data_IF_287959130547
#
_entry.id   IF_287959130547
#
_cell.length_a   1.000
_cell.length_b   1.000
_cell.length_c   1.000
_cell.angle_alpha   90.00
_cell.angle_beta   90.00
_cell.angle_gamma   90.00
#
_symmetry.space_group_name_H-M   'P 1'
#
loop_
_entity.id
_entity.type
_entity.pdbx_description
1 polymer ?
#
# COMPACT_ATOMS: atom_id res chain seq x y z
N UNK A 1 -54.54 12.42 -11.16
CA UNK A 1 -54.28 12.93 -12.90
C UNK A 1 -52.85 12.22 -12.99
N UNK A 2 -52.43 11.14 -13.63
CA UNK A 2 -52.30 10.71 -14.98
C UNK A 2 -50.53 10.94 -15.05
N UNK A 3 -49.97 9.55 -15.58
CA UNK A 3 -50.12 8.66 -16.52
C UNK A 3 -49.39 7.83 -16.30
N UNK A 4 -50.05 6.48 -16.36
CA UNK A 4 -48.96 5.40 -16.37
C UNK A 4 -48.78 5.07 -18.00
N UNK A 5 -47.22 4.80 -18.23
CA UNK A 5 -47.63 4.31 -19.92
C UNK A 5 -46.63 2.70 -19.84
N UNK A 6 -47.55 2.27 -20.52
CA UNK A 6 -47.37 1.10 -20.94
C UNK A 6 -46.26 0.25 -21.51
N UNK A 7 -45.98 -1.10 -21.58
CA UNK A 7 -44.79 -1.61 -21.87
C UNK A 7 -44.34 -2.15 -23.63
N UNK A 8 -43.29 -2.74 -23.61
CA UNK A 8 -43.40 -3.02 -25.07
C UNK A 8 -42.29 -4.76 -24.77
N UNK A 9 -42.79 -5.74 -24.60
CA UNK A 9 -42.53 -6.95 -24.79
C UNK A 9 -42.06 -7.17 -26.49
N UNK A 10 -40.34 -7.26 -26.21
CA UNK A 10 -39.96 -8.31 -27.50
C UNK A 10 -39.51 -9.17 -27.84
N UNK A 11 -40.50 -10.15 -27.62
CA UNK A 11 -39.68 -11.39 -27.44
C UNK A 11 -38.80 -11.61 -28.77
N UNK A 12 -37.73 -11.70 -29.30
CA UNK A 12 -36.94 -12.14 -30.27
C UNK A 12 -36.18 -13.15 -30.34
N UNK A 13 -37.05 -14.37 -30.48
CA UNK A 13 -36.30 -15.95 -31.19
C UNK A 13 -35.13 -15.80 -32.26
N UNK A 14 -33.91 -15.65 -31.90
CA UNK A 14 -32.64 -16.25 -32.08
C UNK A 14 -32.65 -17.07 -33.03
N UNK A 15 -33.09 -17.99 -33.63
CA UNK A 15 -32.80 -19.58 -34.56
C UNK A 15 -30.88 -19.26 -34.90
N UNK A 16 -30.53 -20.17 -33.95
CA UNK A 16 -29.24 -20.70 -33.69
C UNK A 16 -28.99 -21.89 -35.42
N UNK A 17 -28.33 -21.40 -35.81
CA UNK A 17 -27.40 -22.35 -37.32
C UNK A 17 -26.91 -23.65 -36.38
N UNK A 18 -27.21 -24.87 -36.72
CA UNK A 18 -26.27 -25.93 -36.33
C UNK A 18 -25.15 -26.15 -36.82
N UNK A 19 -24.21 -25.43 -36.93
CA UNK A 19 -22.84 -25.73 -37.82
C UNK A 19 -21.80 -25.42 -37.20
N UNK A 20 -21.95 -25.60 -35.92
CA UNK A 20 -20.52 -25.92 -34.75
C UNK A 20 -19.84 -26.98 -33.90
N UNK A 21 -20.32 -28.29 -35.14
CA UNK A 21 -19.96 -29.15 -35.10
C UNK A 21 -18.18 -30.05 -35.15
N UNK A 22 -17.50 -28.76 -36.04
CA UNK A 22 -16.15 -29.48 -36.41
C UNK A 22 -15.05 -29.13 -36.13
N UNK A 23 -15.29 -28.23 -34.33
CA UNK A 23 -13.74 -27.78 -33.61
C UNK A 23 -13.63 -28.53 -32.55
N UNK A 24 -14.24 -29.36 -32.44
CA UNK A 24 -13.67 -29.86 -30.84
C UNK A 24 -12.58 -30.80 -30.60
N UNK A 25 -11.74 -31.02 -31.77
CA UNK A 25 -10.27 -31.88 -31.92
C UNK A 25 -9.21 -31.47 -31.42
N UNK A 26 -8.65 -30.00 -31.39
CA UNK A 26 -7.70 -29.38 -31.39
C UNK A 26 -7.75 -28.39 -29.83
N UNK A 27 -8.73 -28.20 -29.15
CA UNK A 27 -8.69 -27.44 -28.04
C UNK A 27 -8.20 -27.94 -26.68
N UNK A 28 -8.04 -29.40 -26.79
CA UNK A 28 -7.57 -29.68 -25.38
C UNK A 28 -6.31 -29.42 -24.88
N UNK A 29 -5.25 -29.68 -25.87
CA UNK A 29 -3.66 -29.49 -25.38
C UNK A 29 -3.31 -27.99 -25.15
N UNK A 30 -4.19 -27.52 -25.77
CA UNK A 30 -3.53 -25.57 -25.67
C UNK A 30 -4.27 -25.24 -24.21
N UNK A 31 -5.44 -25.54 -23.45
CA UNK A 31 -6.17 -25.12 -22.14
C UNK A 31 -5.01 -25.76 -21.26
N UNK A 32 -4.81 -26.99 -20.93
CA UNK A 32 -3.66 -27.35 -20.16
C UNK A 32 -2.11 -26.63 -19.77
N UNK A 33 -1.56 -26.34 -21.38
CA UNK A 33 -0.64 -25.48 -20.95
C UNK A 33 -1.06 -24.16 -20.28
N UNK A 34 -1.89 -23.43 -20.56
CA UNK A 34 -2.08 -21.85 -20.35
C UNK A 34 -2.49 -22.12 -18.70
N UNK A 35 -3.09 -22.76 -18.45
CA UNK A 35 -3.47 -23.37 -16.93
C UNK A 35 -1.83 -23.84 -15.99
N UNK A 36 -0.87 -23.96 -16.48
CA UNK A 36 0.26 -24.50 -16.05
C UNK A 36 1.21 -23.67 -15.50
N UNK A 37 1.17 -22.74 -16.77
CA UNK A 37 2.01 -21.07 -16.44
C UNK A 37 1.33 -20.39 -15.96
N UNK A 38 -0.20 -20.73 -16.35
CA UNK A 38 -0.72 -18.91 -14.73
C UNK A 38 -0.24 -19.85 -13.15
N UNK A 39 -0.32 -21.23 -13.08
CA UNK A 39 -0.59 -21.52 -11.95
C UNK A 39 1.08 -21.20 -11.02
N UNK A 40 2.22 -21.28 -12.09
CA UNK A 40 4.24 -21.12 -11.54
C UNK A 40 4.08 -19.72 -11.70
N UNK A 41 3.00 -18.51 -11.81
CA UNK A 41 3.61 -17.15 -11.85
C UNK A 41 2.86 -16.73 -10.77
N UNK A 42 1.29 -17.34 -10.40
CA UNK A 42 0.74 -16.87 -9.12
C UNK A 42 1.76 -17.54 -8.04
N UNK A 43 2.16 -19.03 -8.43
CA UNK A 43 2.78 -19.45 -6.91
C UNK A 43 4.33 -18.34 -6.63
N UNK A 44 4.66 -18.14 -7.88
CA UNK A 44 6.52 -17.40 -7.19
C UNK A 44 6.05 -15.91 -7.08
N UNK A 45 4.82 -15.07 -7.06
CA UNK A 45 4.47 -14.04 -6.42
C UNK A 45 3.88 -14.09 -5.30
N UNK A 46 2.96 -15.39 -4.75
CA UNK A 46 3.20 -15.41 -3.41
C UNK A 46 4.28 -15.68 -2.10
N UNK A 47 5.02 -16.60 -2.88
CA UNK A 47 6.68 -16.71 -2.62
C UNK A 47 7.51 -15.35 -2.13
N UNK A 48 7.14 -14.54 -3.32
CA UNK A 48 7.67 -13.29 -3.21
C UNK A 48 7.15 -12.55 -1.74
N UNK A 49 6.11 -12.11 -1.86
CA UNK A 49 5.24 -11.56 -0.71
C UNK A 49 5.48 -12.10 0.58
N UNK A 50 5.08 -13.49 0.75
CA UNK A 50 6.28 -14.17 1.70
C UNK A 50 7.55 -13.68 1.95
N UNK A 51 8.52 -13.68 1.16
CA UNK A 51 9.57 -13.28 1.46
C UNK A 51 10.07 -11.72 2.13
N UNK A 52 9.11 -11.01 0.80
CA UNK A 52 9.11 -9.48 1.47
C UNK A 52 8.50 -9.20 2.98
N UNK A 53 7.47 -10.29 3.64
CA UNK A 53 6.91 -9.94 4.42
C UNK A 53 7.61 -10.66 5.17
N UNK A 54 8.37 -11.29 5.41
CA UNK A 54 9.23 -11.95 6.46
C UNK A 54 10.56 -11.06 6.98
N UNK A 55 10.70 -10.16 5.27
CA UNK A 55 11.71 -9.33 5.49
C UNK A 55 11.85 -8.10 6.34
N UNK A 56 10.14 -7.78 5.94
CA UNK A 56 10.11 -6.90 6.60
C UNK A 56 9.56 -6.77 8.61
N UNK A 57 9.06 -8.27 8.74
CA UNK A 57 8.90 -8.32 9.84
C UNK A 57 10.39 -8.23 10.73
N UNK A 58 11.53 -9.07 10.15
CA UNK A 58 12.67 -9.38 10.44
C UNK A 58 13.15 -7.86 10.97
N UNK A 59 12.90 -6.76 10.12
CA UNK A 59 13.55 -5.73 10.15
C UNK A 59 12.95 -4.66 10.69
N UNK A 60 11.85 -5.02 11.29
CA UNK A 60 10.65 -4.46 12.30
C UNK A 60 11.39 -4.76 13.83
N UNK A 61 12.26 -6.56 14.36
CA UNK A 61 12.04 -7.08 15.15
C UNK A 61 13.68 -6.71 15.47
N UNK A 62 14.12 -6.20 14.71
CA UNK A 62 16.06 -6.19 14.65
C UNK A 62 16.24 -4.95 14.32
N UNK A 63 16.50 -3.81 15.31
CA UNK A 63 17.37 -2.79 15.07
C UNK A 63 19.42 -3.20 15.53
N UNK A 64 19.29 -4.97 15.86
CA UNK A 64 20.47 -5.38 16.35
C UNK A 64 21.05 -6.22 14.99
N UNK A 65 20.16 -5.93 14.08
CA UNK A 65 20.35 -6.98 13.04
C UNK A 65 21.54 -6.20 11.78
N UNK A 66 22.20 -5.27 11.90
CA UNK A 66 23.20 -4.30 11.41
C UNK A 66 24.70 -5.13 10.95
N UNK A 67 24.12 -6.64 11.41
CA UNK A 67 26.12 -6.84 11.52
C UNK A 67 25.94 -8.09 10.33
N UNK A 68 25.46 -8.14 9.32
CA UNK A 68 24.89 -9.68 8.78
C UNK A 68 24.11 -9.30 7.43
N UNK A 69 24.64 -8.92 5.98
CA UNK A 69 23.54 -8.73 4.58
C UNK A 69 23.14 -9.80 4.11
N UNK A 70 21.70 -10.43 4.51
CA UNK A 70 20.78 -11.25 3.99
C UNK A 70 21.13 -11.77 2.90
N UNK A 71 21.88 -12.13 2.04
CA UNK A 71 22.05 -12.08 0.23
C UNK A 71 20.37 -12.33 -0.23
N UNK A 72 20.24 -11.71 -0.67
CA UNK A 72 19.10 -11.48 -1.76
C UNK A 72 18.29 -13.34 -2.54
N UNK A 73 17.62 -13.75 -2.13
CA UNK A 73 17.23 -15.15 -2.84
C UNK A 73 16.93 -14.98 -4.09
N UNK A 74 17.58 -16.80 -5.16
CA UNK A 74 17.62 -16.35 -6.64
C UNK A 74 16.20 -15.72 -7.10
N UNK A 75 15.32 -16.01 -6.27
CA UNK A 75 13.90 -15.44 -6.33
C UNK A 75 14.11 -13.42 -6.64
N UNK A 76 14.75 -13.31 -5.60
CA UNK A 76 14.69 -11.86 -5.66
C UNK A 76 15.64 -11.18 -6.29
N UNK A 77 16.84 -12.03 -6.67
CA UNK A 77 17.69 -11.74 -7.74
C UNK A 77 17.24 -11.52 -9.19
N UNK A 78 16.42 -12.70 -9.45
CA UNK A 78 15.60 -12.61 -11.01
C UNK A 78 15.07 -11.13 -11.11
N UNK A 79 13.93 -11.12 -9.94
CA UNK A 79 13.60 -9.77 -10.07
C UNK A 79 13.82 -8.48 -10.27
N UNK A 80 15.38 -8.74 -9.58
CA UNK A 80 15.93 -7.31 -9.94
C UNK A 80 16.77 -7.03 -11.00
N UNK A 81 16.88 -8.04 -11.61
CA UNK A 81 17.36 -8.40 -13.02
C UNK A 81 16.42 -8.16 -14.28
N UNK A 82 14.98 -8.67 -14.25
CA UNK A 82 14.16 -8.10 -15.15
C UNK A 82 13.44 -6.10 -15.46
N UNK A 83 13.35 -6.51 -16.95
CA UNK A 83 13.10 -5.22 -17.13
C UNK A 83 11.61 -4.79 -16.54
N UNK A 84 11.10 -3.71 -16.21
CA UNK A 84 9.84 -3.34 -16.04
C UNK A 84 9.09 -3.93 -16.85
N UNK A 85 8.97 -3.73 -18.20
CA UNK A 85 7.88 -4.35 -19.20
C UNK A 85 7.50 -5.01 -18.91
N UNK A 86 8.14 -6.37 -18.31
CA UNK A 86 7.98 -7.85 -18.35
C UNK A 86 7.37 -7.96 -17.23
N UNK A 87 7.07 -7.62 -16.09
CA UNK A 87 7.08 -7.27 -14.99
C UNK A 87 5.38 -7.30 -14.45
N UNK A 88 4.62 -7.94 -14.13
CA UNK A 88 3.09 -7.77 -13.46
C UNK A 88 3.54 -5.73 -12.68
N UNK A 89 2.40 -5.34 -12.46
CA UNK A 89 2.31 -4.19 -11.48
C UNK A 89 2.37 -4.72 -10.40
N UNK A 90 2.02 -6.22 -10.26
CA UNK A 90 2.18 -6.78 -8.86
C UNK A 90 4.05 -7.02 -8.21
N UNK A 91 4.12 -7.90 -9.61
CA UNK A 91 5.83 -7.90 -9.21
C UNK A 91 6.40 -6.35 -9.16
N UNK A 92 6.07 -5.28 -9.60
CA UNK A 92 6.90 -3.71 -9.91
C UNK A 92 6.46 -3.72 -8.25
N UNK A 93 5.46 -3.18 -7.49
CA UNK A 93 5.40 -2.98 -6.65
C UNK A 93 5.52 -4.13 -5.33
N UNK A 94 5.74 -5.36 -5.31
CA UNK A 94 6.69 -5.84 -4.66
C UNK A 94 8.16 -5.99 -4.64
N UNK A 95 9.13 -5.45 -6.48
CA UNK A 95 10.02 -4.86 -6.23
C UNK A 95 10.83 -3.62 -5.48
N UNK A 96 9.65 -2.33 -5.88
CA UNK A 96 9.54 -1.14 -4.80
C UNK A 96 9.92 -1.33 -3.33
N UNK A 97 9.02 -2.46 -3.12
CA UNK A 97 9.06 -2.25 -1.68
C UNK A 97 10.62 -3.12 -0.56
N UNK A 98 10.64 -3.86 -2.02
CA UNK A 98 12.29 -4.41 -1.66
C UNK A 98 13.64 -3.13 -2.08
N UNK A 99 13.35 -2.65 -2.68
CA UNK A 99 13.85 -1.58 -2.81
C UNK A 99 13.76 -0.44 -1.65
N UNK A 100 12.52 -0.07 -1.05
CA UNK A 100 12.59 0.60 -0.60
C UNK A 100 13.06 0.28 0.95
N UNK A 101 13.44 -1.09 1.25
CA UNK A 101 13.74 -1.71 2.34
C UNK A 101 15.42 -1.48 2.17
N UNK A 102 15.84 -2.23 1.18
CA UNK A 102 17.38 -2.35 1.26
C UNK A 102 17.97 -0.42 1.17
N UNK A 103 17.19 0.25 0.80
CA UNK A 103 17.59 2.12 0.99
C UNK A 103 17.51 2.24 2.57
N UNK A 104 16.60 1.77 3.39
CA UNK A 104 16.84 1.87 5.06
C UNK A 104 18.26 1.02 5.68
N UNK A 105 18.69 0.19 4.86
CA UNK A 105 19.51 -0.58 5.33
C UNK A 105 21.18 -0.32 4.24
N UNK A 106 20.77 0.82 3.33
CA UNK A 106 22.58 1.42 2.63
C UNK A 106 22.78 2.32 3.48
N UNK A 107 23.79 1.97 3.91
CA UNK A 107 25.14 3.40 4.76
C UNK A 107 25.90 3.62 3.27
N UNK A 108 25.50 3.49 2.64
CA UNK A 108 26.39 4.59 1.03
C UNK A 108 25.04 5.08 1.05
N UNK A 109 24.95 6.48 1.02
CA UNK A 109 24.00 7.96 0.13
C UNK A 109 24.15 7.25 -1.58
N UNK A 110 24.75 7.20 -2.01
CA UNK A 110 24.17 6.86 -3.23
C UNK A 110 23.99 5.48 -3.71
N UNK A 111 24.27 4.42 -2.82
CA UNK A 111 23.08 3.56 -2.77
C UNK A 111 21.95 3.29 -2.65
N UNK A 112 22.09 4.50 -1.40
CA UNK A 112 20.64 4.50 -0.96
C UNK A 112 19.64 5.25 -1.90
N UNK A 113 20.09 6.69 -2.31
CA UNK A 113 19.53 7.47 -3.79
C UNK A 113 19.07 6.25 -4.84
N UNK A 114 19.84 5.81 -5.79
CA UNK A 114 20.04 4.47 -6.52
C UNK A 114 18.61 3.72 -5.86
N UNK A 115 18.63 3.20 -4.98
CA UNK A 115 17.14 2.33 -4.51
C UNK A 115 15.97 3.00 -4.27
N UNK A 116 16.03 4.16 -3.69
CA UNK A 116 14.58 4.93 -3.72
C UNK A 116 14.32 5.68 -5.27
N UNK A 117 15.33 5.88 -6.08
CA UNK A 117 15.22 5.96 -7.58
C UNK A 117 14.15 4.82 -7.95
N UNK A 118 14.70 4.02 -7.70
CA UNK A 118 14.74 2.59 -8.79
C UNK A 118 12.60 2.42 -8.06
N UNK A 119 12.77 2.29 -6.83
CA UNK A 119 11.47 1.92 -6.14
C UNK A 119 10.51 3.43 -6.76
N UNK A 120 11.22 4.21 -6.62
CA UNK A 120 9.72 5.33 -7.46
C UNK A 120 9.55 4.94 -8.67
N UNK A 121 10.33 4.73 -9.78
CA UNK A 121 9.96 4.60 -11.14
C UNK A 121 9.30 3.36 -11.44
N UNK A 122 9.83 1.70 -10.51
CA UNK A 122 8.54 0.80 -10.96
C UNK A 122 7.22 1.09 -9.88
N UNK A 123 7.23 1.78 -8.99
CA UNK A 123 5.85 2.58 -8.58
C UNK A 123 4.96 3.01 -9.30
N UNK A 124 5.72 3.79 -10.26
CA UNK A 124 4.78 5.03 -11.28
C UNK A 124 4.57 4.33 -12.26
N UNK A 125 5.46 2.95 -13.04
CA UNK A 125 4.15 2.29 -13.61
C UNK A 125 3.76 1.32 -13.14
N UNK A 126 3.77 0.96 -11.89
CA UNK A 126 2.46 0.54 -11.13
C UNK A 126 1.40 0.62 -11.15
N UNK A 127 1.28 2.41 -10.80
CA UNK A 127 0.14 2.89 -10.78
C UNK A 127 -0.32 3.20 -11.66
N UNK A 128 0.56 3.33 -12.91
CA UNK A 128 -0.17 3.52 -14.60
C UNK A 128 -0.78 2.62 -14.39
N UNK A 129 -0.55 1.22 -14.84
CA UNK A 129 -0.95 -0.30 -14.87
C UNK A 129 -2.52 -0.46 -14.05
N UNK A 130 -2.12 -0.27 -12.78
CA UNK A 130 -3.32 -0.52 -11.90
C UNK A 130 -3.89 1.01 -11.42
N UNK A 131 -4.48 2.07 -11.98
CA UNK A 131 -4.70 3.13 -11.21
C UNK A 131 -5.76 3.30 -10.13
N UNK A 132 -5.94 1.94 -9.69
CA UNK A 132 -7.12 1.87 -8.64
C UNK A 132 -6.23 0.94 -7.18
N UNK A 133 -5.21 1.00 -7.36
CA UNK A 133 -4.48 -0.25 -6.62
C UNK A 133 -3.65 0.57 -5.27
N UNK A 134 -4.21 0.78 -4.10
CA UNK A 134 -3.53 1.19 -3.23
C UNK A 134 -2.45 1.03 -2.72
N UNK A 135 -1.54 -0.17 -2.42
CA UNK A 135 -0.69 -0.14 -2.41
C UNK A 135 0.45 0.59 -3.22
N UNK A 136 0.71 0.45 -4.85
CA UNK A 136 0.89 1.43 -5.01
C UNK A 136 0.93 2.76 -4.93
N UNK A 137 -0.07 3.26 -5.03
CA UNK A 137 0.17 4.49 -4.16
C UNK A 137 0.55 5.17 -3.16
N UNK A 138 0.21 3.93 -1.80
CA UNK A 138 0.89 4.47 -0.81
C UNK A 138 2.07 4.28 -0.76
N UNK A 139 2.39 3.32 -1.51
CA UNK A 139 4.45 2.94 -1.47
C UNK A 139 4.67 4.42 -2.03
N UNK A 140 4.31 4.61 -3.26
CA UNK A 140 5.12 6.05 -3.78
C UNK A 140 4.55 7.00 -3.17
N UNK A 141 3.64 7.45 -2.22
CA UNK A 141 3.51 8.57 -1.27
C UNK A 141 4.63 8.37 -0.63
N UNK A 142 5.30 7.04 0.39
CA UNK A 142 6.20 6.77 1.13
C UNK A 142 7.24 7.00 0.69
N UNK A 143 7.83 6.65 -0.29
CA UNK A 143 8.57 6.71 -1.48
C UNK A 143 9.08 8.38 -1.43
N UNK A 144 8.12 8.85 -1.85
CA UNK A 144 8.20 10.40 -2.03
C UNK A 144 8.69 11.42 -0.70
N UNK A 145 7.93 10.97 0.25
CA UNK A 145 8.09 11.71 1.56
C UNK A 145 9.23 11.38 1.81
N UNK A 146 10.34 10.01 1.98
CA UNK A 146 11.38 9.52 2.28
C UNK A 146 12.64 10.34 1.41
N UNK A 147 12.06 10.68 0.24
CA UNK A 147 12.85 11.19 -0.89
C UNK A 147 12.66 13.09 -0.20
N UNK A 148 11.97 13.43 0.86
CA UNK A 148 11.74 14.66 1.43
C UNK A 148 10.82 15.61 0.56
N UNK A 149 10.14 14.23 -0.75
CA UNK A 149 9.90 15.29 -2.20
C UNK A 149 8.52 15.75 -1.87
N UNK A 150 7.68 16.55 -1.76
CA UNK A 150 6.55 16.76 -1.00
C UNK A 150 5.75 17.55 -2.45
N UNK A 151 5.84 17.00 -3.48
CA UNK A 151 5.67 17.71 -4.67
C UNK A 151 4.23 17.42 -5.05
N UNK A 152 4.22 17.88 -6.74
CA UNK A 152 2.24 17.19 -6.61
C UNK A 152 2.05 16.07 -7.06
N UNK A 153 3.32 15.32 -7.39
CA UNK A 153 2.98 13.73 -7.56
C UNK A 153 2.79 13.49 -5.98
N UNK A 154 3.83 13.65 -5.43
CA UNK A 154 2.99 13.10 -3.61
C UNK A 154 1.89 13.35 -3.20
N UNK A 155 1.27 14.81 -3.38
CA UNK A 155 0.26 15.15 -3.55
C UNK A 155 -1.00 13.76 -4.17
N UNK A 156 -0.75 13.99 -5.31
CA UNK A 156 -1.27 12.53 -6.21
C UNK A 156 -1.23 11.50 -5.21
N UNK A 157 -0.23 10.99 -5.01
CA UNK A 157 0.00 9.16 -4.69
C UNK A 157 -0.94 9.37 -3.18
N UNK A 158 -0.50 10.43 -2.54
CA UNK A 158 -1.45 10.57 -1.11
C UNK A 158 -2.67 10.58 -1.40
N UNK A 159 -3.21 11.26 -1.99
CA UNK A 159 -4.75 11.54 -1.97
C UNK A 159 -5.14 9.64 -2.33
N UNK A 160 -4.99 9.77 -3.80
CA UNK A 160 -5.12 8.39 -4.45
C UNK A 160 -5.19 7.22 -2.92
N UNK A 161 -3.82 7.08 -2.57
CA UNK A 161 -4.05 6.25 -1.14
C UNK A 161 -5.03 6.49 -0.31
N UNK A 162 -5.44 7.50 0.34
CA UNK A 162 -6.45 7.75 1.37
C UNK A 162 -7.69 8.08 0.17
N UNK A 163 -7.94 7.92 -0.79
CA UNK A 163 -9.31 7.28 -1.62
C UNK A 163 -9.47 6.01 -1.67
N UNK A 164 -8.75 5.50 -2.11
CA UNK A 164 -8.41 4.22 -2.17
C UNK A 164 -8.15 2.28 -0.95
N UNK A 165 -7.18 3.13 -0.37
CA UNK A 165 -6.44 2.19 0.56
C UNK A 165 -7.12 2.32 2.11
N UNK A 166 -7.70 3.33 2.64
CA UNK A 166 -7.96 3.14 4.19
C UNK A 166 -8.55 1.99 4.69
N UNK A 167 -9.24 1.21 3.79
CA UNK A 167 -9.91 -0.34 3.80
C UNK A 167 -8.58 -1.00 4.62
N UNK A 168 -7.55 -0.96 3.44
CA UNK A 168 -6.67 -2.16 3.85
C UNK A 168 -5.32 -1.67 4.97
N UNK A 169 -5.09 -2.66 5.70
CA UNK A 169 -4.58 -2.07 6.93
C UNK A 169 -2.89 -1.72 6.43
N UNK A 170 -2.50 -2.56 5.88
CA UNK A 170 -0.87 -1.90 5.20
C UNK A 170 -0.47 -0.57 4.58
N UNK A 171 -1.59 -0.21 3.66
CA UNK A 171 -2.16 1.31 3.35
C UNK A 171 -2.05 1.82 4.12
N UNK A 172 -3.02 1.97 5.25
CA UNK A 172 -3.90 2.70 6.35
C UNK A 172 -2.31 2.78 7.23
N UNK A 173 -1.32 2.01 7.66
CA UNK A 173 -0.61 1.77 8.50
C UNK A 173 0.73 2.98 8.00
N UNK A 174 0.99 2.47 6.76
CA UNK A 174 1.92 3.53 5.68
C UNK A 174 1.66 4.57 5.38
N UNK A 175 0.59 5.25 5.47
CA UNK A 175 -0.27 6.87 5.51
C UNK A 175 0.04 7.14 6.52
N UNK A 176 -0.37 6.48 7.67
CA UNK A 176 -0.34 7.33 9.12
C UNK A 176 1.63 7.38 9.54
N UNK A 177 2.16 6.54 8.88
CA UNK A 177 3.87 6.86 9.63
C UNK A 177 3.95 7.88 8.12
N UNK A 178 3.72 7.78 7.07
CA UNK A 178 4.23 8.98 6.28
C UNK A 178 3.82 10.69 7.24
N UNK A 179 2.27 10.60 7.64
CA UNK A 179 1.85 12.01 7.89
C UNK A 179 2.37 11.94 9.63
N UNK A 180 2.78 10.85 10.51
CA UNK A 180 3.23 11.61 12.40
C UNK A 180 4.51 11.61 11.81
N UNK A 181 5.88 10.87 10.54
CA UNK A 181 6.77 10.98 10.34
C UNK A 181 7.33 12.58 9.98
N UNK A 182 6.71 13.41 9.25
CA UNK A 182 7.06 14.51 8.69
C UNK A 182 5.69 15.56 8.57
N UNK A 183 5.27 15.43 9.95
CA UNK A 183 4.08 16.41 10.42
C UNK A 183 4.32 17.55 9.96
N UNK A 184 5.59 18.13 10.03
CA UNK A 184 6.19 19.86 9.54
C UNK A 184 5.88 20.23 8.27
N UNK A 185 5.99 19.13 7.18
CA UNK A 185 6.23 19.44 6.09
C UNK A 185 4.74 19.24 5.28
N UNK A 186 3.59 18.17 6.43
CA UNK A 186 2.10 18.38 5.61
C UNK A 186 1.29 19.38 5.35
N UNK A 187 0.75 19.69 4.38
CA UNK A 187 -0.41 20.54 3.92
C UNK A 187 -1.22 20.31 4.94
N UNK A 188 -2.54 21.26 5.15
CA UNK A 188 -3.46 21.41 5.91
C UNK A 188 -4.37 20.35 5.40
N UNK A 189 -4.38 20.32 4.10
CA UNK A 189 -5.48 19.34 3.13
C UNK A 189 -5.12 17.68 3.37
N UNK A 190 -3.93 17.65 3.49
CA UNK A 190 -2.92 16.35 4.03
C UNK A 190 -3.27 15.41 5.37
N UNK A 191 -3.47 16.88 6.05
CA UNK A 191 -3.76 16.65 7.63
C UNK A 191 -5.51 16.40 7.98
N UNK A 192 -6.00 16.67 7.61
CA UNK A 192 -7.68 16.54 7.27
C UNK A 192 -7.61 15.45 6.93
N UNK A 193 -7.17 14.57 5.90
CA UNK A 193 -6.95 12.79 5.56
C UNK A 193 -6.43 12.51 6.26
N UNK A 194 -5.36 13.01 7.20
CA UNK A 194 -4.79 11.85 8.41
C UNK A 194 -5.69 11.66 9.66
N UNK A 195 -6.57 12.75 9.87
CA UNK A 195 -7.66 12.80 10.49
C UNK A 195 -8.68 12.08 10.54
N UNK A 196 -9.32 12.14 9.51
CA UNK A 196 -10.26 10.78 8.73
C UNK A 196 -9.87 9.32 8.92
N UNK A 197 -7.97 9.00 8.80
CA UNK A 197 -7.47 7.90 8.82
C UNK A 197 -7.71 7.56 10.21
N UNK A 198 -6.94 8.61 10.92
CA UNK A 198 -6.86 8.20 12.59
C UNK A 198 -8.28 7.56 13.38
N UNK A 199 -9.38 8.41 13.08
CA UNK A 199 -10.56 7.98 13.01
C UNK A 199 -11.17 6.38 12.42
N UNK A 200 -10.64 6.00 11.45
CA UNK A 200 -10.86 4.59 11.02
C UNK A 200 -9.93 3.73 11.77
N UNK A 201 -8.75 4.38 12.21
CA UNK A 201 -7.97 3.15 12.63
C UNK A 201 -8.31 3.07 14.35
N UNK A 202 -8.39 3.88 14.81
CA UNK A 202 -8.98 3.85 16.00
C UNK A 202 -10.28 3.37 16.56
N UNK A 203 -10.68 3.45 15.41
CA UNK A 203 -12.56 1.81 15.00
C UNK A 203 -11.88 0.37 15.04
N UNK A 204 -11.04 0.01 14.05
CA UNK A 204 -10.44 -1.26 13.24
C UNK A 204 -9.77 -1.65 14.63
N UNK A 205 -8.50 -0.71 14.59
CA UNK A 205 -7.17 -1.17 15.28
C UNK A 205 -6.62 -0.14 16.10
N UNK A 206 -7.14 0.08 17.29
CA UNK A 206 -6.81 1.31 18.75
C UNK A 206 -5.07 1.01 18.91
N UNK A 207 -4.93 -0.36 19.47
CA UNK A 207 -3.73 -0.62 19.68
C UNK A 207 -2.93 -0.20 18.95
N UNK A 208 -2.34 -0.33 17.76
CA UNK A 208 -1.77 0.17 16.50
C UNK A 208 -1.83 1.19 16.33
N UNK A 209 -2.88 2.02 16.23
CA UNK A 209 -3.09 3.60 16.52
C UNK A 209 -2.19 4.66 17.80
N UNK A 210 -2.82 3.95 18.81
CA UNK A 210 -1.93 4.48 19.79
C UNK A 210 -0.56 4.50 19.80
N UNK A 211 0.35 3.03 20.03
CA UNK A 211 1.47 2.86 19.59
C UNK A 211 2.26 3.22 18.72
N UNK A 212 1.78 3.92 17.08
CA UNK A 212 2.56 4.02 16.46
C UNK A 212 2.88 5.66 16.28
N UNK A 213 1.60 6.36 17.42
CA UNK A 213 1.64 7.82 17.43
C UNK A 213 2.31 8.12 19.13
N UNK A 214 2.22 7.34 19.92
CA UNK A 214 2.98 7.57 20.71
C UNK A 214 4.41 7.48 20.14
N UNK A 215 5.40 6.28 19.86
CA UNK A 215 6.12 6.52 18.94
C UNK A 215 6.76 7.46 18.10
N UNK A 216 6.26 8.15 17.80
CA UNK A 216 6.25 9.30 16.66
C UNK A 216 6.24 10.76 17.61
N UNK A 217 6.12 10.49 18.92
CA UNK A 217 5.45 11.33 19.94
C UNK A 217 4.27 12.34 19.61
N UNK A 218 3.59 11.86 18.90
CA UNK A 218 2.46 12.87 18.27
C UNK A 218 0.97 12.59 19.25
N UNK A 219 1.37 12.50 20.49
CA UNK A 219 -0.51 11.82 21.27
C UNK A 219 -0.98 13.12 21.34
N UNK A 220 -0.83 14.30 21.33
CA UNK A 220 -0.86 15.44 21.35
C UNK A 220 -2.13 15.57 20.33
N UNK A 221 -1.41 15.63 19.01
CA UNK A 221 -2.61 15.81 18.20
C UNK A 221 -3.73 14.67 17.77
N UNK A 222 -3.00 13.80 18.16
CA UNK A 222 -4.45 12.48 18.48
C UNK A 222 -5.14 12.89 19.38
N UNK A 223 -5.09 13.27 20.71
CA UNK A 223 -5.76 13.74 21.87
C UNK A 223 -6.73 14.95 21.59
N UNK A 224 -6.09 15.85 20.19
CA UNK A 224 -7.06 17.40 19.76
C UNK A 224 -8.57 16.85 18.66
N UNK A 225 -8.14 14.95 18.46
CA UNK A 225 -9.14 14.72 17.51
C UNK A 225 -10.67 14.63 18.16
N UNK A 226 -11.73 14.56 17.74
CA UNK A 226 -12.77 14.38 18.70
C UNK A 226 -13.55 13.26 18.16
N UNK A 227 -14.27 12.47 18.80
CA UNK A 227 -14.99 11.50 18.41
C UNK A 227 -14.33 10.13 18.89
N UNK A 228 -13.35 10.04 19.08
CA UNK A 228 -12.39 8.92 19.29
C UNK A 228 -12.79 7.78 20.10
N UNK A 229 -12.91 6.53 19.89
CA UNK A 229 -13.38 5.50 20.76
C UNK A 229 -12.80 5.64 22.32
N UNK A 230 -13.54 5.27 23.05
CA UNK A 230 -12.62 4.43 24.39
C UNK A 230 -11.53 4.38 24.51
N UNK A 231 -11.17 3.50 23.86
CA UNK A 231 -9.80 3.20 24.22
C UNK A 231 -8.73 3.90 23.72
N UNK A 232 -8.99 4.88 22.96
CA UNK A 232 -8.25 5.85 22.58
C UNK A 232 -8.23 6.79 23.25
N UNK A 233 -9.36 7.17 24.07
CA UNK A 233 -9.82 8.89 25.16
C UNK A 233 -8.66 8.41 26.20
N UNK A 234 -8.67 7.24 26.64
CA UNK A 234 -8.29 6.26 27.66
C UNK A 234 -6.65 6.64 27.59
N UNK A 235 -6.32 6.30 26.74
CA UNK A 235 -5.02 6.41 26.14
C UNK A 235 -4.37 8.20 26.48
N UNK A 236 -5.31 8.85 25.55
CA UNK A 236 -5.17 10.53 25.94
C UNK A 236 -5.32 10.98 27.66
N UNK A 237 -6.40 10.23 28.36
CA UNK A 237 -6.29 10.47 29.43
C UNK A 237 -5.14 10.19 30.55
N UNK A 238 -4.65 8.91 30.31
CA UNK A 238 -3.15 8.65 30.67
C UNK A 238 -1.52 9.90 30.38
N UNK A 239 -1.57 9.75 28.78
CA UNK A 239 -0.65 10.68 29.01
C UNK A 239 -1.14 12.50 28.96
N UNK A 240 -2.20 12.77 29.05
CA UNK A 240 -2.32 14.49 29.98
C UNK A 240 -1.84 14.06 31.62
N UNK A 241 -2.22 12.93 31.88
CA UNK A 241 -1.50 12.88 33.74
C UNK A 241 -0.15 12.95 33.32
N UNK A 242 0.61 11.73 32.48
CA UNK A 242 1.95 11.51 32.44
C UNK A 242 2.61 13.66 32.20
N UNK A 243 1.84 14.05 31.29
CA UNK A 243 2.51 15.75 31.19
C UNK A 243 1.24 16.53 31.79
N UNK A 244 1.06 16.65 32.80
CA UNK A 244 0.44 18.46 33.35
C UNK A 244 0.88 19.61 32.41
N UNK A 245 0.08 20.42 32.21
CA UNK A 245 0.04 22.05 30.92
C UNK A 245 0.82 22.42 32.45
N UNK A 246 2.32 23.04 31.93
CA UNK A 246 2.67 23.50 32.76
C UNK A 246 1.93 25.26 32.80
N UNK A 247 1.13 25.57 33.74
CA UNK A 247 0.32 26.61 33.81
C UNK A 247 1.30 27.95 33.62
N UNK A 248 1.16 28.60 32.87
CA UNK A 248 2.09 30.03 32.29
C UNK A 248 1.50 30.78 33.05
N UNK A 249 2.39 31.19 34.50
CA UNK A 249 1.94 32.33 35.01
C UNK A 249 2.34 33.47 34.87
#
# INVERSE_FOLDING_TARGET
MAERSPGHTSAAASRWPWQWQWLCGLGVVGFFYWSLVSASAASAHNQFEREVESLETAVSISAVAAAHPVAPSPLASAMLAAAPAQLTAAALELRARFALLQSRHSADDRQYRLWLRRARDDLRVATARRPQWPYAWSALAEVKATQASFDAEFALAFAHAMQTGPHEARSSRRLLGIVLSHSARMRPADWRAAEVLARRLARGQPALLIERVERDQQMDWLCGIADLPVTVQNACARHRASFPPQETL
#
